data_IF_029661746845
#
_entry.id   IF_029661746845
#
_cell.length_a   1.000
_cell.length_b   1.000
_cell.length_c   1.000
_cell.angle_alpha   90.00
_cell.angle_beta   90.00
_cell.angle_gamma   90.00
#
_symmetry.space_group_name_H-M   'P 1'
#
loop_
_entity.id
_entity.type
_entity.pdbx_description
1 polymer ?
#
# COMPACT_ATOMS: atom_id res chain seq x y z
N UNK A 1 -6.53 9.24 -7.35
CA UNK A 1 -6.84 7.73 -6.59
C UNK A 1 -7.67 7.23 -6.80
N UNK A 2 -7.85 5.79 -7.26
CA UNK A 2 -8.31 5.06 -7.58
C UNK A 2 -8.87 4.58 -5.96
N UNK A 3 -10.11 4.49 -5.77
CA UNK A 3 -11.36 4.39 -4.71
C UNK A 3 -12.72 3.78 -5.08
N UNK A 4 -13.49 2.39 -4.87
CA UNK A 4 -14.66 1.97 -4.98
C UNK A 4 -15.19 3.11 -3.94
N UNK A 5 -15.75 4.30 -4.21
CA UNK A 5 -16.58 5.00 -3.83
C UNK A 5 -18.47 4.59 -3.51
N UNK A 6 -18.93 3.72 -3.72
CA UNK A 6 -20.38 3.06 -4.39
C UNK A 6 -20.93 3.34 -2.89
N UNK A 7 -20.28 3.78 -1.84
CA UNK A 7 -21.23 3.64 -0.24
C UNK A 7 -21.32 5.06 -0.33
N UNK A 8 -20.04 5.96 -0.58
CA UNK A 8 -20.19 7.88 -0.67
C UNK A 8 -20.76 8.31 -1.49
N UNK A 9 -21.14 7.56 -2.98
CA UNK A 9 -21.56 8.34 -4.25
C UNK A 9 -23.11 7.67 -4.71
N UNK A 10 -23.30 7.48 -3.21
CA UNK A 10 -24.86 6.77 -3.97
C UNK A 10 -25.93 7.32 -4.32
N UNK A 11 -25.67 8.48 -4.90
CA UNK A 11 -26.95 9.47 -5.32
C UNK A 11 -26.78 9.36 -7.29
N UNK A 12 -25.09 8.96 -7.81
CA UNK A 12 -24.53 8.76 -8.86
C UNK A 12 -25.70 8.35 -9.81
N UNK A 13 -26.64 9.17 -11.02
CA UNK A 13 -27.17 8.16 -11.69
C UNK A 13 -26.84 6.93 -12.02
N UNK A 14 -27.62 5.78 -12.57
CA UNK A 14 -26.96 5.14 -13.58
C UNK A 14 -26.15 5.06 -14.78
N UNK A 15 -26.32 5.74 -15.25
CA UNK A 15 -25.51 6.59 -16.53
C UNK A 15 -23.81 6.48 -16.29
N UNK A 16 -23.94 7.53 -15.22
CA UNK A 16 -21.98 7.35 -14.59
C UNK A 16 -21.79 6.01 -13.81
N UNK A 17 -22.81 5.80 -13.12
CA UNK A 17 -22.29 4.43 -12.67
C UNK A 17 -21.92 3.45 -13.64
N UNK A 18 -22.33 3.48 -14.85
CA UNK A 18 -22.26 2.62 -15.84
C UNK A 18 -20.90 2.82 -16.61
N UNK A 19 -20.44 4.30 -17.11
CA UNK A 19 -19.47 4.77 -17.15
C UNK A 19 -18.15 4.49 -17.19
N UNK A 20 -18.40 5.03 -15.59
CA UNK A 20 -17.15 5.01 -14.77
C UNK A 20 -16.91 3.53 -14.18
N UNK A 21 -17.64 2.42 -14.53
CA UNK A 21 -18.10 1.10 -14.11
C UNK A 21 -17.47 1.01 -12.52
N UNK A 22 -16.03 0.58 -12.19
CA UNK A 22 -15.56 -0.15 -10.74
C UNK A 22 -14.74 1.30 -10.39
N UNK A 23 -13.96 2.00 -11.01
CA UNK A 23 -13.30 3.14 -10.91
C UNK A 23 -13.62 4.80 -10.63
N UNK A 24 -13.39 5.57 -9.77
CA UNK A 24 -14.13 6.66 -9.16
C UNK A 24 -13.20 7.51 -8.28
N UNK A 25 -12.87 8.45 -8.89
CA UNK A 25 -11.78 9.44 -7.58
C UNK A 25 -12.62 10.22 -7.01
N UNK A 26 -11.99 10.08 -5.65
CA UNK A 26 -12.59 11.16 -4.97
C UNK A 26 -11.29 11.91 -3.87
N UNK A 27 -11.53 13.46 -3.87
CA UNK A 27 -10.24 13.89 -2.85
C UNK A 27 -10.15 13.12 -1.17
N UNK A 28 -9.13 13.07 -1.02
CA UNK A 28 -8.87 12.47 0.61
C UNK A 28 -7.93 13.19 1.61
N UNK A 29 -8.12 13.65 2.95
CA UNK A 29 -7.25 14.35 3.43
C UNK A 29 -5.57 13.87 3.41
N UNK A 30 -5.14 12.96 3.23
CA UNK A 30 -3.64 12.40 2.91
C UNK A 30 -3.22 12.65 1.30
N UNK A 31 -2.30 13.39 1.25
CA UNK A 31 -1.66 13.92 -0.38
C UNK A 31 -1.12 12.44 -0.78
N UNK A 32 -1.35 11.56 -0.67
CA UNK A 32 -0.74 9.94 -1.66
C UNK A 32 -1.50 8.87 -1.15
N UNK A 33 -3.05 9.35 -0.96
CA UNK A 33 -3.92 8.71 -0.92
C UNK A 33 -4.27 7.57 0.30
N UNK A 34 -4.92 7.11 0.25
CA UNK A 34 -5.69 5.61 1.01
C UNK A 34 -5.60 4.63 0.30
N UNK A 35 -5.16 3.84 1.19
CA UNK A 35 -5.56 1.98 1.12
C UNK A 35 -6.83 1.38 1.28
N UNK A 36 -6.82 0.30 1.20
CA UNK A 36 -8.34 -0.65 2.45
C UNK A 36 -8.47 0.22 3.87
N UNK A 37 -9.51 -0.07 4.12
CA UNK A 37 -10.19 0.86 5.20
C UNK A 37 -9.25 2.36 5.36
N UNK A 38 -9.16 3.00 5.05
CA UNK A 38 -9.31 4.26 5.06
C UNK A 38 -7.34 4.29 5.54
N UNK A 39 -6.32 3.65 5.44
CA UNK A 39 -5.33 3.47 5.67
C UNK A 39 -4.30 4.36 4.38
N UNK A 40 -3.61 5.23 5.47
CA UNK A 40 -2.66 6.31 4.29
C UNK A 40 -1.86 5.41 3.80
N UNK A 41 -1.61 5.33 2.99
CA UNK A 41 -0.31 5.21 1.58
C UNK A 41 0.53 5.89 1.89
N UNK A 42 1.35 5.20 2.51
CA UNK A 42 3.12 5.45 2.71
C UNK A 42 4.18 4.79 1.61
N UNK A 43 4.50 5.79 0.80
CA UNK A 43 5.58 5.33 0.11
C UNK A 43 6.71 4.26 0.69
N UNK A 44 7.48 3.23 -0.08
CA UNK A 44 8.35 2.01 0.02
C UNK A 44 8.01 1.43 1.75
N UNK A 45 6.66 1.34 2.00
CA UNK A 45 6.11 1.07 2.93
C UNK A 45 4.86 0.03 3.12
N UNK A 46 3.81 0.81 2.62
CA UNK A 46 2.78 0.26 2.27
C UNK A 46 2.67 -0.72 1.09
N UNK A 47 2.04 -1.51 1.33
CA UNK A 47 2.02 -3.25 0.05
C UNK A 47 0.36 -3.07 0.05
N UNK A 48 0.20 -3.98 -1.23
CA UNK A 48 -0.97 -4.16 -1.54
C UNK A 48 -0.74 -5.89 -1.47
N UNK A 49 -1.62 -6.63 -1.13
CA UNK A 49 -1.95 -7.69 -0.96
C UNK A 49 -2.98 -9.20 -1.15
N UNK A 50 -2.78 -10.28 -1.10
CA UNK A 50 -3.52 -11.09 -1.19
C UNK A 50 -3.93 -10.91 0.34
N UNK A 51 -5.21 -11.05 0.63
CA UNK A 51 -5.59 -10.81 2.29
C UNK A 51 -6.08 -12.34 2.68
N UNK A 52 -6.22 -13.48 2.00
CA UNK A 52 -5.96 -14.63 2.02
C UNK A 52 -4.84 -15.21 2.15
N UNK A 53 -3.62 -14.52 2.09
CA UNK A 53 -1.83 -15.12 2.10
C UNK A 53 -1.56 -14.57 3.28
N UNK A 54 -1.81 -13.08 3.01
CA UNK A 54 -1.00 -11.96 4.07
C UNK A 54 -2.45 -11.25 4.48
N UNK A 55 -2.80 -11.34 5.98
CA UNK A 55 -4.04 -10.64 6.21
C UNK A 55 -3.30 -9.26 6.54
N UNK A 56 -4.84 -8.33 6.39
CA UNK A 56 -4.47 -6.66 6.06
C UNK A 56 -3.82 -6.31 7.27
N UNK A 57 -3.16 -5.27 7.54
CA UNK A 57 -2.45 -4.43 8.53
C UNK A 57 -1.68 -5.73 9.45
N UNK A 58 -1.14 -6.48 8.74
CA UNK A 58 -0.07 -6.84 9.00
C UNK A 58 1.40 -6.22 8.77
N UNK A 59 2.29 -6.78 9.57
CA UNK A 59 3.58 -6.16 9.25
C UNK A 59 4.36 -7.13 8.81
N UNK A 60 5.18 -7.18 7.31
CA UNK A 60 5.81 -8.22 7.19
C UNK A 60 7.30 -7.90 7.42
N UNK A 61 8.19 -8.78 7.35
CA UNK A 61 9.94 -8.16 7.31
C UNK A 61 10.65 -8.96 6.22
N UNK A 62 10.96 -8.17 5.13
CA UNK A 62 12.02 -8.80 4.09
C UNK A 62 13.40 -8.42 4.63
N UNK A 63 14.16 -9.56 5.13
CA UNK A 63 15.47 -8.97 5.22
C UNK A 63 16.21 -8.44 4.02
N UNK A 64 16.10 -8.51 2.86
CA UNK A 64 17.03 -7.92 1.64
C UNK A 64 16.76 -6.47 1.41
N UNK A 65 15.50 -6.26 2.20
CA UNK A 65 14.90 -4.70 2.00
C UNK A 65 16.23 -3.97 3.41
N UNK A 66 16.13 -4.72 3.99
CA UNK A 66 16.79 -4.25 5.61
C UNK A 66 18.54 -3.59 5.24
N UNK A 67 18.77 -2.09 5.20
CA UNK A 67 19.90 -1.24 4.89
C UNK A 67 20.08 -1.08 3.53
N UNK A 68 18.65 -0.97 2.80
CA UNK A 68 19.13 -0.67 1.34
C UNK A 68 18.70 1.09 1.70
N UNK A 69 19.43 1.30 1.03
CA UNK A 69 19.34 3.19 0.50
C UNK A 69 18.73 3.42 -0.54
N UNK A 70 17.88 4.04 -0.31
CA UNK A 70 17.31 5.16 -1.47
C UNK A 70 16.99 6.32 -1.28
N UNK A 71 16.81 7.45 -2.82
CA UNK A 71 16.40 8.94 -1.81
C UNK A 71 15.29 9.16 -2.85
N UNK A 72 14.14 10.08 -1.91
CA UNK A 72 13.20 10.82 -2.03
C UNK A 72 13.13 12.37 -1.54
N UNK A 73 12.58 12.78 -2.83
CA UNK A 73 12.95 14.58 -2.64
C UNK A 73 14.46 14.86 -1.93
N UNK A 74 15.52 14.19 -2.52
CA UNK A 74 17.19 14.79 -3.02
C UNK A 74 17.26 14.45 -0.90
N UNK A 75 16.50 13.76 -0.08
CA UNK A 75 16.93 12.99 0.99
C UNK A 75 17.37 11.53 0.56
N UNK A 76 18.71 11.02 1.44
CA UNK A 76 18.72 9.78 1.41
C UNK A 76 17.89 8.99 2.50
N UNK A 77 17.35 7.57 2.55
CA UNK A 77 17.09 6.73 3.48
C UNK A 77 17.60 5.73 3.18
N UNK A 78 17.50 4.53 4.72
CA UNK A 78 17.86 3.36 4.71
C UNK A 78 16.31 2.85 5.19
N UNK A 79 16.58 1.89 4.23
CA UNK A 79 15.22 0.92 4.22
C UNK A 79 14.92 0.38 5.91
N UNK A 80 14.18 -0.15 6.44
CA UNK A 80 14.58 -0.70 7.97
C UNK A 80 14.03 -2.32 7.67
N UNK A 81 13.28 -2.54 6.25
CA UNK A 81 13.01 -4.38 6.18
C UNK A 81 11.63 -4.64 6.52
N UNK A 82 10.92 -3.25 7.23
CA UNK A 82 9.43 -3.82 7.31
C UNK A 82 8.61 -3.14 6.37
N UNK A 83 7.32 -3.27 6.26
CA UNK A 83 6.35 -3.63 5.30
C UNK A 83 5.36 -3.68 5.81
N UNK A 84 4.02 -2.87 5.42
CA UNK A 84 2.59 -2.80 5.96
C UNK A 84 1.74 -3.18 4.88
N UNK A 85 0.64 -3.59 5.41
CA UNK A 85 -0.16 -4.41 4.33
C UNK A 85 -1.75 -4.01 4.43
N UNK A 86 -1.27 -2.50 4.26
CA UNK A 86 -2.53 -1.63 3.91
C UNK A 86 -3.18 -1.71 3.08
N UNK A 87 -3.23 -2.41 1.90
CA UNK A 87 -3.99 -2.26 0.45
C UNK A 87 -4.44 -3.78 -0.02
N UNK A 88 -4.96 -4.02 -0.41
CA UNK A 88 -5.42 -4.69 -1.57
C UNK A 88 -5.18 -4.61 -3.57
N UNK A 89 -4.60 -5.17 -3.78
CA UNK A 89 -4.95 -5.12 -5.18
C UNK A 89 -6.01 -6.50 -6.09
N UNK A 90 -6.82 -6.04 -6.94
CA UNK A 90 -7.53 -7.05 -7.38
C UNK A 90 -6.63 -8.40 -8.31
N UNK A 91 -5.73 -7.68 -8.85
CA UNK A 91 -4.63 -8.75 -9.46
C UNK A 91 -3.58 -9.09 -8.92
N UNK A 92 -3.38 -8.64 -7.26
CA UNK A 92 -2.56 -9.12 -6.19
C UNK A 92 -3.41 -10.54 -5.67
N UNK A 93 -2.68 -11.74 -5.90
CA UNK A 93 -2.84 -12.95 -5.91
C UNK A 93 -1.77 -13.93 -5.28
N UNK A 94 -2.11 -14.81 -4.37
CA UNK A 94 -0.95 -15.81 -3.56
C UNK A 94 -0.16 -15.01 -2.89
N UNK A 95 0.97 -15.24 -2.86
CA UNK A 95 2.21 -14.91 -2.60
C UNK A 95 2.62 -13.23 -3.03
N UNK A 96 2.01 -12.85 -4.28
CA UNK A 96 2.64 -11.60 -4.64
C UNK A 96 2.06 -10.56 -3.82
N UNK A 97 2.88 -9.05 -3.59
CA UNK A 97 2.79 -8.34 -3.09
C UNK A 97 3.06 -7.54 -4.66
N UNK A 98 2.33 -6.01 -4.22
CA UNK A 98 3.21 -4.64 -5.24
C UNK A 98 3.25 -3.83 -4.03
N UNK A 99 4.43 -3.20 -3.75
CA UNK A 99 5.10 -1.82 -2.84
C UNK A 99 4.61 -0.27 -3.62
N UNK A 100 4.13 0.06 -2.93
CA UNK A 100 3.52 1.61 -2.94
C UNK A 100 4.54 2.79 -3.17
N UNK A 101 5.05 3.12 -4.14
CA UNK A 101 6.10 3.90 -5.03
C UNK A 101 5.19 5.07 -5.26
N UNK A 102 6.05 6.37 -5.16
CA UNK A 102 5.34 7.47 -5.70
C UNK A 102 5.20 7.75 -6.63
N UNK A 103 6.78 7.20 -7.72
CA UNK A 103 6.78 7.26 -9.26
C UNK A 103 8.05 6.33 -9.44
N UNK A 104 7.28 5.76 -11.01
CA UNK A 104 8.30 4.72 -11.58
C UNK A 104 9.70 4.86 -11.95
N UNK A 105 10.53 6.58 -11.64
CA UNK A 105 11.73 6.98 -11.63
C UNK A 105 12.64 6.11 -10.56
N UNK A 106 11.72 6.10 -9.32
CA UNK A 106 11.85 5.79 -8.15
C UNK A 106 12.04 4.49 -7.62
N UNK A 107 12.74 3.60 -8.56
CA UNK A 107 12.94 2.39 -8.89
C UNK A 107 13.92 1.64 -7.91
N UNK A 108 14.60 2.30 -6.86
CA UNK A 108 15.50 1.43 -6.12
C UNK A 108 15.52 0.60 -5.85
N UNK A 109 14.50 -0.53 -6.47
CA UNK A 109 14.35 -1.93 -5.51
C UNK A 109 13.79 -2.60 -6.62
N UNK A 110 14.28 -2.30 -7.81
CA UNK A 110 13.95 -3.23 -9.01
C UNK A 110 14.55 -4.51 -9.55
N UNK A 111 15.68 -4.76 -8.12
CA UNK A 111 16.15 -5.94 -8.63
C UNK A 111 15.85 -6.36 -7.17
N UNK A 112 15.18 -6.62 -6.83
CA UNK A 112 14.22 -7.13 -5.60
C UNK A 112 13.15 -7.16 -5.70
N UNK A 113 12.12 -6.46 -6.14
CA UNK A 113 10.40 -6.31 -6.84
C UNK A 113 10.59 -6.23 -8.24
N UNK A 114 11.25 -7.33 -8.71
CA UNK A 114 10.69 -7.61 -10.01
C UNK A 114 9.80 -7.86 -10.48
N UNK A 115 8.80 -7.77 -11.30
CA UNK A 115 7.55 -8.31 -11.66
C UNK A 115 7.45 -9.80 -12.24
N UNK A 116 8.53 -10.26 -11.77
CA UNK A 116 8.28 -11.47 -12.75
C UNK A 116 8.57 -12.77 -11.76
N UNK A 117 7.78 -13.75 -12.46
CA UNK A 117 7.66 -14.96 -11.53
C UNK A 117 8.53 -15.17 -10.74
N UNK A 118 10.09 -15.76 -11.41
CA UNK A 118 11.02 -16.58 -11.06
C UNK A 118 11.90 -15.94 -10.02
N UNK A 119 11.56 -13.79 -9.61
CA UNK A 119 11.93 -13.13 -8.65
C UNK A 119 11.59 -13.41 -7.55
N UNK A 120 11.97 -14.14 -6.45
CA UNK A 120 11.18 -14.54 -5.49
C UNK A 120 12.79 -14.05 -4.24
N UNK A 121 11.54 -13.30 -2.85
CA UNK A 121 12.72 -13.01 -1.72
C UNK A 121 12.09 -13.72 -0.60
N UNK A 122 12.56 -13.20 0.73
CA UNK A 122 12.15 -14.06 1.60
C UNK A 122 11.32 -13.02 2.56
N UNK A 123 10.15 -13.21 2.75
CA UNK A 123 8.99 -12.69 3.51
C UNK A 123 8.86 -12.98 4.76
N UNK A 124 8.44 -12.56 5.96
CA UNK A 124 8.04 -13.26 7.43
C UNK A 124 7.12 -11.83 7.49
N UNK A 125 5.92 -12.44 8.20
CA UNK A 125 4.46 -11.88 9.28
C UNK A 125 5.06 -11.77 10.13
N UNK A 126 5.13 -10.50 10.82
CA UNK A 126 5.95 -9.86 12.35
C UNK A 126 4.70 -10.39 13.19
N UNK A 127 5.42 -11.00 14.59
CA UNK A 127 4.10 -11.20 15.38
C UNK A 127 3.08 -9.62 15.39
N UNK A 128 2.36 -9.79 15.72
CA UNK A 128 1.44 -8.50 16.27
C UNK A 128 1.70 -7.63 17.51
N UNK A 129 2.37 -8.45 18.38
CA UNK A 129 2.52 -7.99 19.61
C UNK A 129 4.21 -7.48 19.53
N UNK A 130 5.28 -7.74 18.24
CA UNK A 130 6.53 -7.00 18.05
C UNK A 130 6.37 -5.61 18.35
N UNK A 131 7.22 -5.24 18.98
CA UNK A 131 7.19 -3.42 19.34
C UNK A 131 7.99 -2.76 18.07
N UNK A 132 8.24 -3.09 16.56
CA UNK A 132 8.09 -2.49 15.15
C UNK A 132 7.01 -2.70 14.84
N UNK A 133 6.06 -3.94 14.78
CA UNK A 133 4.45 -3.96 14.46
C UNK A 133 3.46 -2.90 14.94
N UNK A 134 3.94 -2.97 16.61
CA UNK A 134 3.07 -1.93 16.68
C UNK A 134 3.33 -0.58 16.70
N UNK A 135 4.81 -0.21 16.79
CA UNK A 135 5.26 1.32 16.18
C UNK A 135 4.73 1.61 14.97
N UNK A 136 4.96 0.25 13.94
CA UNK A 136 4.50 0.73 12.43
C UNK A 136 2.80 0.96 12.14
N UNK A 137 2.37 0.08 12.80
CA UNK A 137 0.53 0.28 12.93
C UNK A 137 0.08 1.62 13.94
N UNK A 138 0.85 1.97 14.56
CA UNK A 138 0.41 3.02 15.09
C UNK A 138 0.80 4.37 14.49
N UNK A 139 1.87 4.33 13.49
CA UNK A 139 1.87 5.35 12.65
C UNK A 139 1.06 5.54 11.16
N UNK A 140 0.48 4.33 11.10
CA UNK A 140 -0.51 3.95 10.03
C UNK A 140 -1.97 4.72 10.53
N UNK A 141 -2.48 5.07 12.03
CA UNK A 141 -3.41 5.27 12.61
C UNK A 141 -4.25 6.72 12.61
N UNK A 142 -3.88 7.27 11.63
CA UNK A 142 -4.30 8.49 10.82
C UNK A 142 -5.27 8.01 9.79
N UNK A 143 -6.59 8.46 10.44
CA UNK A 143 -7.38 7.88 9.12
C UNK A 143 -7.53 8.99 8.33
N UNK A 144 -8.12 8.34 6.83
CA UNK A 144 -7.75 8.80 5.24
C UNK A 144 -9.07 9.20 5.30
N UNK A 145 -9.76 10.79 5.48
CA UNK A 145 -11.20 10.77 5.27
C UNK A 145 -11.23 11.68 4.52
N UNK A 146 -12.64 10.96 3.84
CA UNK A 146 -13.13 11.67 2.65
C UNK A 146 -13.44 13.48 2.60
N UNK A 147 -12.73 14.22 1.73
CA UNK A 147 -13.06 15.84 1.80
C UNK A 147 -13.93 15.59 1.05
N UNK A 148 -14.87 16.81 1.56
CA UNK A 148 -16.21 17.27 0.92
C UNK A 148 -15.91 18.16 0.24
N UNK A 149 -16.26 17.97 -1.07
CA UNK A 149 -16.10 19.71 -2.08
C UNK A 149 -16.12 20.84 -1.37
#
# INVERSE_FOLDING_TARGET
EQTNCDEFLGSLSDGVKNATRRARFMAVSHPLGCGVRNLPLMPFRTIAVDPNVIPLESVIFVPELRGRHFTLNDREFIHDGYLFAGDRGGAIKGKHIDVFLIDDQYAPLEDLFASIDSSTFAAHVVDRDDPMAVAIKASQSSSCEPVSP
#
